data_IF_493565597846
#
_entry.id   IF_493565597846
#
_cell.length_a   1.000
_cell.length_b   1.000
_cell.length_c   1.000
_cell.angle_alpha   90.00
_cell.angle_beta   90.00
_cell.angle_gamma   90.00
#
_symmetry.space_group_name_H-M   'P 1'
#
loop_
_entity.id
_entity.type
_entity.pdbx_description
1 polymer ?
#
# COMPACT_ATOMS: atom_id res chain seq x y z
N UNK A 1 18.84 8.04 -9.90
CA UNK A 1 18.50 8.25 -8.42
C UNK A 1 16.86 7.41 -9.05
N UNK A 2 16.81 6.38 -8.11
CA UNK A 2 15.03 5.95 -7.49
C UNK A 2 14.89 7.05 -6.73
N UNK A 3 13.39 7.65 -6.66
CA UNK A 3 12.69 8.73 -6.76
C UNK A 3 12.12 7.98 -4.91
N UNK A 4 12.36 9.08 -4.34
CA UNK A 4 12.28 8.90 -2.99
C UNK A 4 10.51 8.22 -2.60
N UNK A 5 10.20 7.22 -2.09
CA UNK A 5 8.91 7.08 -1.50
C UNK A 5 8.30 8.22 -1.06
N UNK A 6 7.19 8.16 -1.28
CA UNK A 6 5.55 8.94 -0.70
C UNK A 6 5.29 8.72 0.43
N UNK A 7 5.03 7.60 0.92
CA UNK A 7 5.68 7.59 2.39
C UNK A 7 5.98 5.77 2.96
N UNK A 8 6.77 5.52 3.93
CA UNK A 8 7.26 4.16 4.52
C UNK A 8 6.88 4.07 5.87
N UNK A 9 6.76 2.89 6.11
CA UNK A 9 6.62 2.36 7.87
C UNK A 9 6.97 1.29 7.91
N UNK A 10 7.34 0.54 9.72
CA UNK A 10 8.11 -0.28 9.50
C UNK A 10 6.51 -1.26 9.96
N UNK A 11 6.36 -2.81 9.33
CA UNK A 11 5.22 -3.51 9.45
C UNK A 11 5.48 -4.41 9.96
N UNK A 12 4.72 -5.47 10.21
CA UNK A 12 4.62 -7.00 10.83
C UNK A 12 6.04 -7.28 11.89
N UNK A 13 5.18 -6.40 13.04
CA UNK A 13 6.40 -6.56 14.23
C UNK A 13 7.70 -5.53 13.91
N UNK A 14 7.89 -4.58 12.96
CA UNK A 14 9.13 -4.29 12.73
C UNK A 14 10.30 -4.53 11.84
N UNK A 15 9.40 -5.89 11.59
CA UNK A 15 10.46 -7.00 10.87
C UNK A 15 10.89 -6.27 8.97
N UNK A 16 9.84 -5.83 8.71
CA UNK A 16 9.61 -5.40 7.66
C UNK A 16 9.58 -3.24 7.14
N UNK A 17 10.03 -3.22 6.10
CA UNK A 17 9.84 -1.78 5.72
C UNK A 17 8.86 -2.05 4.52
N UNK A 18 7.81 -1.53 4.53
CA UNK A 18 6.94 -0.73 3.71
C UNK A 18 7.30 0.28 3.11
N UNK A 19 7.24 0.57 2.06
CA UNK A 19 7.63 2.02 1.00
C UNK A 19 6.78 2.20 -0.05
N UNK A 20 5.59 3.15 -0.03
CA UNK A 20 4.84 3.48 -1.07
C UNK A 20 5.30 4.37 -2.14
N UNK A 21 5.70 4.29 -3.54
CA UNK A 21 6.31 5.25 -4.36
C UNK A 21 5.49 5.88 -5.27
N UNK A 22 3.93 4.89 -5.44
CA UNK A 22 3.02 5.58 -6.29
C UNK A 22 1.46 5.57 -5.68
N UNK A 23 1.06 6.83 -6.07
CA UNK A 23 -0.81 7.05 -6.20
C UNK A 23 -1.11 7.12 -7.23
N UNK A 24 -1.80 6.43 -8.25
CA UNK A 24 -2.40 6.15 -9.68
C UNK A 24 -3.44 6.24 -9.33
N UNK A 25 -4.07 7.45 -9.72
CA UNK A 25 -5.91 7.80 -10.06
C UNK A 25 -6.47 7.28 -11.12
N UNK A 26 -7.65 7.12 -10.95
CA UNK A 26 -8.25 5.81 -11.88
C UNK A 26 -9.78 6.46 -11.75
N UNK A 27 -10.41 6.42 -13.03
CA UNK A 27 -11.91 7.32 -13.19
C UNK A 27 -13.06 6.59 -12.05
N UNK A 28 -12.71 5.13 -11.79
CA UNK A 28 -13.37 4.41 -10.68
C UNK A 28 -12.70 3.97 -9.46
N UNK A 29 -11.39 4.44 -9.30
CA UNK A 29 -10.30 3.89 -8.03
C UNK A 29 -9.10 4.43 -7.65
N UNK A 30 -8.07 4.49 -7.09
CA UNK A 30 -7.03 4.84 -7.19
C UNK A 30 -5.88 3.20 -6.74
N UNK A 31 -4.97 3.77 -7.09
CA UNK A 31 -3.86 2.12 -6.60
C UNK A 31 -2.87 2.57 -5.89
N UNK A 32 -2.06 2.52 -5.15
CA UNK A 32 -1.05 2.33 -4.48
C UNK A 32 0.10 1.49 -4.71
N UNK A 33 1.45 1.34 -5.47
CA UNK A 33 2.37 0.59 -5.58
C UNK A 33 3.00 1.06 -4.74
N UNK A 34 4.08 -0.30 -4.23
CA UNK A 34 4.52 -0.56 -2.77
C UNK A 34 5.64 -1.38 -3.32
N UNK A 35 6.80 -1.32 -2.43
CA UNK A 35 8.17 -2.16 -2.03
C UNK A 35 7.43 -2.43 -0.51
N UNK A 36 8.27 -3.94 0.42
CA UNK A 36 8.57 -4.79 1.36
C UNK A 36 10.12 -5.12 1.43
N UNK A 37 10.69 -4.61 2.42
CA UNK A 37 12.04 -5.31 2.58
C UNK A 37 12.05 -5.31 3.70
N UNK A 38 12.78 -6.61 4.51
CA UNK A 38 12.83 -7.59 3.20
C UNK A 38 11.90 -8.38 2.51
N UNK A 39 12.03 -9.33 1.87
CA UNK A 39 10.77 -9.79 1.03
C UNK A 39 9.50 -10.37 2.07
N UNK A 40 8.63 -10.31 1.95
CA UNK A 40 7.56 -11.00 2.56
C UNK A 40 7.81 -12.55 2.12
N UNK A 41 7.51 -13.48 3.32
CA UNK A 41 7.45 -14.76 2.84
C UNK A 41 7.01 -15.65 1.87
N UNK A 42 7.96 -16.56 1.11
CA UNK A 42 7.17 -16.86 -0.62
C UNK A 42 5.82 -17.74 0.23
N UNK A 43 4.79 -17.50 -0.81
CA UNK A 43 3.32 -17.99 -0.58
C UNK A 43 3.68 -19.76 -0.79
N UNK A 44 4.88 -20.41 -1.52
CA UNK A 44 5.06 -21.94 -1.86
C UNK A 44 5.24 -22.52 -0.55
N UNK A 45 5.90 -21.97 0.79
CA UNK A 45 6.25 -22.30 1.90
C UNK A 45 5.63 -21.68 3.08
N UNK A 46 4.41 -20.91 2.80
CA UNK A 46 3.74 -20.23 4.38
C UNK A 46 2.93 -19.71 4.01
N UNK A 47 2.12 -19.29 5.27
CA UNK A 47 0.41 -19.08 4.88
C UNK A 47 0.71 -17.20 4.20
N UNK A 48 0.28 -17.57 3.04
CA UNK A 48 0.21 -15.74 2.37
C UNK A 48 -0.37 -14.52 3.26
N UNK A 49 0.98 -13.32 3.08
CA UNK A 49 0.14 -12.50 3.95
C UNK A 49 -0.75 -11.86 3.06
N UNK A 50 -2.35 -11.56 3.75
CA UNK A 50 -3.07 -10.89 2.60
C UNK A 50 -2.81 -9.19 2.98
N UNK A 51 -3.19 -8.28 2.35
CA UNK A 51 -3.26 -6.88 2.52
C UNK A 51 -4.77 -6.29 2.42
N UNK A 52 -4.96 -5.57 3.03
CA UNK A 52 -6.33 -5.18 3.22
C UNK A 52 -6.00 -3.56 3.32
N UNK A 53 -6.91 -2.48 2.70
CA UNK A 53 -7.02 -1.48 2.59
C UNK A 53 -8.25 -0.11 3.17
N UNK A 54 -8.01 0.46 3.66
CA UNK A 54 -9.20 1.81 3.97
C UNK A 54 -8.56 2.71 3.96
N UNK A 55 -9.33 3.64 3.52
CA UNK A 55 -8.29 5.15 3.93
C UNK A 55 -9.84 6.05 3.60
N UNK A 56 -9.25 7.46 4.49
CA UNK A 56 -10.35 8.59 4.41
C UNK A 56 -9.33 9.92 3.79
N UNK A 57 -10.08 10.67 3.02
CA UNK A 57 -9.21 11.74 2.46
C UNK A 57 -9.87 13.45 3.09
N UNK A 58 -9.11 14.52 3.05
CA UNK A 58 -8.97 15.70 4.30
C UNK A 58 -10.52 16.09 3.92
N UNK A 59 -11.39 15.69 2.99
CA UNK A 59 -12.62 16.14 2.92
C UNK A 59 -13.56 15.21 3.61
N UNK A 60 -13.25 14.17 4.06
CA UNK A 60 -13.81 13.16 4.80
C UNK A 60 -14.73 12.00 3.71
N UNK A 61 -14.49 11.73 2.57
CA UNK A 61 -14.54 10.73 1.86
C UNK A 61 -13.83 9.27 2.37
N UNK A 62 -14.06 8.24 2.45
CA UNK A 62 -14.12 6.92 2.37
C UNK A 62 -13.72 5.86 1.68
N UNK A 63 -12.47 5.34 1.50
CA UNK A 63 -12.29 4.41 0.72
C UNK A 63 -11.85 3.12 0.94
N UNK A 64 -12.78 1.68 0.61
CA UNK A 64 -12.53 0.54 1.14
C UNK A 64 -11.51 -0.30 -0.43
N UNK A 65 -10.72 -1.56 0.56
CA UNK A 65 -10.59 -1.88 -0.46
C UNK A 65 -10.75 -2.85 -1.98
N UNK A 66 -10.27 -2.61 -2.91
CA UNK A 66 -10.75 -3.21 -4.39
C UNK A 66 -9.74 -4.16 -4.82
N UNK A 67 -8.87 -4.72 -3.96
CA UNK A 67 -8.00 -6.09 -3.97
C UNK A 67 -6.32 -5.41 -4.67
N UNK A 68 -5.83 -5.94 -4.85
CA UNK A 68 -4.20 -6.34 -5.26
C UNK A 68 -3.41 -7.44 -5.27
N UNK A 69 -2.35 -7.88 -6.11
CA UNK A 69 -1.54 -8.43 -5.87
C UNK A 69 -0.18 -8.02 -5.53
N UNK A 70 0.98 -8.86 -4.99
CA UNK A 70 2.22 -8.97 -5.01
C UNK A 70 2.78 -9.92 -5.62
N UNK A 71 4.33 -9.56 -5.25
CA UNK A 71 5.11 -11.00 -5.60
C UNK A 71 6.48 -10.57 -5.49
N UNK A 72 7.42 -11.46 -5.68
CA UNK A 72 9.30 -10.94 -5.58
C UNK A 72 9.58 -10.33 -6.55
N UNK A 73 10.48 -9.70 -6.13
CA UNK A 73 11.76 -8.45 -7.10
C UNK A 73 12.59 -10.17 -7.94
N UNK A 74 12.91 -9.49 -8.70
CA UNK A 74 13.70 -10.54 -9.78
C UNK A 74 14.85 -11.26 -8.97
N UNK A 75 15.48 -10.28 -8.05
CA UNK A 75 16.61 -10.71 -7.73
C UNK A 75 16.34 -10.98 -5.71
N UNK A 76 15.11 -11.38 -5.73
CA UNK A 76 14.41 -11.51 -4.64
C UNK A 76 14.99 -10.90 -3.30
N UNK A 77 15.20 -9.54 -3.39
CA UNK A 77 15.85 -8.48 -2.04
C UNK A 77 14.32 -7.71 -1.71
N UNK A 78 13.47 -7.92 -2.69
CA UNK A 78 12.11 -7.43 -1.85
C UNK A 78 10.95 -7.79 -2.29
N UNK A 79 9.67 -7.85 -1.73
CA UNK A 79 8.43 -7.71 -2.81
C UNK A 79 8.16 -6.14 -3.04
N UNK A 80 7.32 -6.71 -4.52
CA UNK A 80 6.22 -5.44 -4.96
C UNK A 80 5.08 -6.04 -5.05
N UNK A 81 4.50 -5.11 -4.92
CA UNK A 81 2.87 -5.07 -4.78
C UNK A 81 2.02 -3.47 -5.58
N UNK A 82 0.52 -3.86 -5.37
CA UNK A 82 -0.40 -2.90 -5.67
C UNK A 82 -1.56 -3.00 -5.00
N UNK A 83 -2.21 -2.36 -4.43
CA UNK A 83 -3.06 -2.21 -4.00
C UNK A 83 -4.27 -0.88 -4.16
N UNK A 84 -5.43 -1.51 -4.67
CA UNK A 84 -6.38 -0.84 -4.77
C UNK A 84 -7.35 -0.38 -3.92
N UNK A 85 -7.95 1.11 -4.12
CA UNK A 85 -9.30 1.28 -3.34
C UNK A 85 -10.61 2.01 -4.23
N UNK A 86 -11.31 2.07 -3.84
CA UNK A 86 -13.01 2.80 -4.05
C UNK A 86 -13.01 3.45 -3.51
N UNK A 87 -14.35 4.50 -3.75
CA UNK A 87 -14.32 4.99 -5.28
C UNK A 87 -13.38 5.51 -6.12
N UNK A 88 -13.26 5.85 -6.51
CA UNK A 88 -12.00 7.15 -7.47
C UNK A 88 -11.86 8.36 -6.25
N UNK A 89 -10.40 8.16 -6.37
CA UNK A 89 -9.81 9.80 -5.15
C UNK A 89 -10.59 11.04 -5.53
N UNK A 90 -11.04 11.55 -4.75
CA UNK A 90 -11.70 12.98 -5.08
C UNK A 90 -10.77 14.19 -5.81
N UNK A 91 -11.44 15.05 -6.69
CA UNK A 91 -10.32 15.59 -7.79
C UNK A 91 -9.98 16.83 -6.40
N UNK A 92 -10.51 17.05 -5.09
CA UNK A 92 -10.38 18.09 -4.31
C UNK A 92 -9.45 17.53 -3.10
N UNK A 93 -9.48 16.26 -2.84
CA UNK A 93 -8.94 15.57 -1.82
C UNK A 93 -6.93 16.39 -1.95
N UNK A 94 -6.22 16.75 -0.93
CA UNK A 94 -5.16 17.08 -0.48
C UNK A 94 -4.01 15.93 -0.68
N UNK A 95 -4.72 15.31 1.00
CA UNK A 95 -4.08 14.11 1.57
C UNK A 95 -5.10 12.82 1.98
N UNK A 96 -4.75 11.93 1.77
CA UNK A 96 -5.55 10.62 2.60
C UNK A 96 -4.57 10.09 3.54
N UNK A 97 -5.50 9.54 4.19
CA UNK A 97 -4.99 8.67 5.49
C UNK A 97 -5.17 7.28 5.28
N UNK A 98 -3.91 6.75 5.02
CA UNK A 98 -4.31 5.52 4.41
C UNK A 98 -4.16 4.23 5.78
N UNK A 99 -5.18 3.60 5.97
CA UNK A 99 -4.77 2.00 7.12
C UNK A 99 -4.54 1.13 5.99
N UNK A 100 -3.52 0.77 6.22
CA UNK A 100 -3.34 -1.15 5.33
C UNK A 100 -2.55 -2.07 6.81
N UNK A 101 -3.54 -3.21 6.19
CA UNK A 101 -4.16 -3.96 7.33
C UNK A 101 -2.86 -5.37 6.48
N UNK A 102 -1.97 -5.70 7.30
CA UNK A 102 -1.42 -7.43 6.92
C UNK A 102 -1.88 -8.39 7.97
N UNK A 103 -2.70 -9.30 7.24
CA UNK A 103 -3.08 -10.56 7.68
C UNK A 103 -2.06 -11.28 7.42
N UNK A 104 -1.65 -11.49 8.47
CA UNK A 104 -0.80 -13.15 8.52
C UNK A 104 -0.18 -14.12 9.34
N UNK A 105 -0.32 -15.54 9.43
CA UNK A 105 -0.17 -16.28 10.34
C UNK A 105 -2.02 -16.53 11.65
N UNK A 106 -2.69 -15.57 11.19
CA UNK A 106 -3.89 -15.21 11.56
C UNK A 106 -3.75 -14.19 12.90
N UNK A 107 -2.55 -13.05 12.63
CA UNK A 107 -2.68 -11.49 13.06
C UNK A 107 -2.93 -11.00 12.08
N UNK A 108 -3.27 -9.57 12.94
CA UNK A 108 -3.49 -8.05 11.94
C UNK A 108 -2.15 -7.46 12.74
N UNK A 109 -1.94 -7.11 11.57
CA UNK A 109 -0.51 -5.69 11.63
C UNK A 109 -1.28 -4.50 10.79
N UNK A 110 -1.96 -3.84 11.18
CA UNK A 110 -1.96 -2.45 11.01
C UNK A 110 -0.69 -1.16 11.19
N UNK A 111 -0.69 -0.21 9.44
CA UNK A 111 0.19 0.04 9.50
C UNK A 111 -0.75 1.68 9.08
N UNK A 112 -0.69 2.83 9.61
CA UNK A 112 -1.32 3.96 8.76
C UNK A 112 0.23 4.99 8.06
N UNK A 113 -0.58 5.31 6.90
CA UNK A 113 0.50 6.40 5.97
C UNK A 113 -0.12 7.14 5.65
N UNK A 114 0.14 8.53 6.01
CA UNK A 114 -0.23 10.24 5.00
C UNK A 114 0.46 10.50 3.95
N UNK A 115 -0.26 10.24 2.87
CA UNK A 115 -0.19 10.33 1.31
C UNK A 115 -0.64 11.71 0.89
N UNK A 116 0.32 12.50 -0.25
CA UNK A 116 0.03 13.35 -0.74
C UNK A 116 -0.70 12.93 -2.16
N UNK A 117 -2.00 13.56 -2.27
CA UNK A 117 -2.55 13.23 -3.76
C UNK A 117 -2.69 13.72 -4.92
N UNK A 118 -1.68 14.23 -4.77
CA UNK A 118 -0.72 15.80 -6.08
C UNK A 118 0.70 15.15 -6.39
N UNK A 119 1.02 14.59 -5.37
CA UNK A 119 2.85 13.89 -5.55
C UNK A 119 2.54 13.37 -6.85
N UNK A 120 1.62 12.54 -7.32
CA UNK A 120 1.52 11.99 -8.71
C UNK A 120 1.47 12.47 -9.82
N UNK A 121 2.91 13.62 -10.25
CA UNK A 121 2.65 14.11 -11.93
C UNK A 121 2.39 12.87 -12.94
N UNK A 122 1.60 13.11 -14.16
CA UNK A 122 1.27 12.04 -14.80
C UNK A 122 2.74 12.08 -16.12
#
# INVERSE_FOLDING_TARGET
MPRAPLASAKILNNGHQLSVHGLKRRDDSFTLDYTIAPPLPDTGDATPVLLSLEATDDIGNEYFDWGGAYGDSGDRTYTRGSISAQPALAPRACEILVRLTFLGNGEEHPCHLMLRTWATNP
#
